data_IF_091600612527
#
_entry.id   IF_091600612527
#
_cell.length_a   1.000
_cell.length_b   1.000
_cell.length_c   1.000
_cell.angle_alpha   90.00
_cell.angle_beta   90.00
_cell.angle_gamma   90.00
#
_symmetry.space_group_name_H-M   'P 1'
#
loop_
_entity.id
_entity.type
_entity.pdbx_description
1 polymer ?
#
# COMPACT_ATOMS: atom_id res chain seq x y z
N UNK A 1 45.08 -11.05 -17.99
CA UNK A 1 43.88 -11.78 -18.60
C UNK A 1 43.01 -10.61 -18.19
N UNK A 2 42.10 -10.44 -19.82
CA UNK A 2 40.93 -9.36 -19.30
C UNK A 2 40.04 -10.42 -18.65
N UNK A 3 39.30 -10.49 -18.15
CA UNK A 3 38.15 -10.94 -16.80
C UNK A 3 37.00 -10.32 -17.87
N UNK A 4 36.38 -11.37 -18.71
CA UNK A 4 35.14 -11.39 -19.56
C UNK A 4 34.13 -12.17 -18.67
N UNK A 5 33.11 -11.12 -18.07
CA UNK A 5 32.16 -11.38 -17.26
C UNK A 5 30.90 -12.42 -18.23
N UNK A 6 30.60 -13.42 -18.06
CA UNK A 6 29.51 -13.93 -18.76
C UNK A 6 28.63 -13.90 -18.38
N UNK A 7 27.38 -13.64 -18.41
CA UNK A 7 26.40 -13.62 -17.90
C UNK A 7 25.47 -14.40 -18.76
N UNK A 8 24.58 -15.44 -18.01
CA UNK A 8 23.72 -15.99 -18.52
C UNK A 8 22.26 -16.06 -17.66
N UNK A 9 21.09 -16.11 -18.28
CA UNK A 9 19.65 -16.23 -17.61
C UNK A 9 19.37 -17.41 -17.09
N UNK A 10 19.05 -18.02 -16.30
CA UNK A 10 18.51 -18.93 -15.52
C UNK A 10 16.74 -18.94 -15.12
N UNK A 11 16.33 -20.42 -15.54
CA UNK A 11 15.16 -20.42 -15.27
C UNK A 11 15.15 -21.93 -13.83
N UNK A 12 14.57 -21.78 -12.82
CA UNK A 12 14.89 -22.53 -11.23
C UNK A 12 13.49 -23.08 -10.56
N UNK A 13 12.71 -23.26 -10.94
CA UNK A 13 11.76 -23.80 -10.01
C UNK A 13 12.02 -23.37 -8.56
N UNK A 14 11.37 -23.17 -7.24
CA UNK A 14 11.76 -23.52 -6.00
C UNK A 14 11.71 -24.54 -5.93
N UNK A 15 13.19 -24.71 -4.51
CA UNK A 15 13.38 -26.36 -4.40
C UNK A 15 13.85 -27.00 -5.79
N UNK A 16 13.87 -26.41 -6.90
CA UNK A 16 14.47 -26.80 -8.03
C UNK A 16 16.21 -26.52 -8.01
N UNK A 17 16.81 -27.22 -8.83
CA UNK A 17 18.05 -27.20 -9.00
C UNK A 17 18.77 -26.96 -10.67
N UNK A 18 19.47 -26.06 -10.71
CA UNK A 18 20.07 -25.83 -12.12
C UNK A 18 21.11 -26.41 -11.87
N UNK A 19 21.94 -26.52 -12.82
CA UNK A 19 23.71 -26.20 -13.06
C UNK A 19 24.16 -25.67 -14.15
N UNK A 20 25.22 -24.96 -13.28
CA UNK A 20 26.25 -24.71 -14.66
C UNK A 20 27.64 -24.34 -14.37
N UNK A 21 28.52 -24.79 -15.28
CA UNK A 21 29.22 -26.07 -15.51
C UNK A 21 29.87 -26.88 -13.77
N UNK A 22 30.85 -26.32 -13.14
CA UNK A 22 30.88 -27.24 -11.60
C UNK A 22 30.38 -26.67 -10.67
N UNK A 23 28.81 -25.54 -10.50
CA UNK A 23 28.26 -24.72 -9.77
C UNK A 23 26.93 -25.49 -9.88
N UNK A 24 26.23 -25.93 -8.97
CA UNK A 24 24.68 -26.67 -8.40
C UNK A 24 24.13 -25.42 -7.76
N UNK A 25 23.08 -24.53 -8.39
CA UNK A 25 22.11 -23.97 -8.11
C UNK A 25 20.81 -24.19 -7.49
N UNK A 26 20.84 -23.99 -6.12
CA UNK A 26 19.27 -24.63 -5.37
C UNK A 26 19.19 -23.15 -5.28
N UNK A 27 17.40 -22.80 -5.51
CA UNK A 27 16.66 -21.96 -4.82
C UNK A 27 16.35 -22.49 -3.71
N UNK A 28 16.32 -22.37 -2.40
CA UNK A 28 15.61 -22.62 -1.29
C UNK A 28 14.25 -22.31 -1.06
N UNK A 29 14.45 -21.04 -0.86
CA UNK A 29 13.57 -20.12 -0.49
C UNK A 29 13.52 -19.02 -1.39
N UNK A 30 11.85 -18.40 -1.51
CA UNK A 30 11.75 -17.16 -1.88
C UNK A 30 10.77 -16.71 -0.44
N UNK A 31 11.02 -15.80 -0.04
CA UNK A 31 10.62 -14.98 0.92
C UNK A 31 9.65 -13.79 -0.16
N UNK A 32 8.73 -14.11 0.18
CA UNK A 32 7.78 -12.74 -0.44
C UNK A 32 7.07 -11.67 0.55
N UNK A 33 6.61 -10.17 0.34
CA UNK A 33 6.12 -9.43 1.14
C UNK A 33 4.66 -10.35 1.26
N UNK A 34 4.13 -10.13 2.86
CA UNK A 34 3.01 -10.53 2.82
C UNK A 34 1.70 -9.81 2.20
N UNK A 35 1.13 -10.66 1.02
CA UNK A 35 -0.12 -9.55 0.34
C UNK A 35 -1.10 -10.44 0.46
N UNK A 36 -2.42 -9.69 0.35
CA UNK A 36 -3.80 -10.32 -0.03
C UNK A 36 -3.76 -11.36 -1.08
N UNK A 37 -2.79 -11.29 -1.94
CA UNK A 37 -3.06 -12.38 -3.21
C UNK A 37 -2.74 -14.12 -3.07
N UNK A 38 -2.43 -14.21 -1.86
CA UNK A 38 -2.66 -15.86 -1.51
C UNK A 38 -4.20 -16.33 -1.39
N UNK A 39 -4.70 -15.41 -1.21
CA UNK A 39 -6.10 -15.59 -0.92
C UNK A 39 -7.06 -15.24 -2.11
N UNK A 40 -6.54 -14.76 -3.02
CA UNK A 40 -7.60 -14.12 -4.16
C UNK A 40 -8.27 -15.35 -5.01
N UNK A 41 -8.83 -15.51 -4.87
CA UNK A 41 -10.29 -15.90 -6.41
C UNK A 41 -10.18 -16.08 -7.54
N UNK A 42 -10.07 -16.63 -8.42
CA UNK A 42 -10.30 -16.58 -9.69
C UNK A 42 -11.32 -17.46 -10.70
N UNK A 43 -11.76 -16.07 -11.43
CA UNK A 43 -12.60 -16.93 -12.67
C UNK A 43 -12.33 -16.61 -14.17
N UNK A 44 -13.00 -17.71 -14.53
CA UNK A 44 -12.53 -17.81 -15.87
C UNK A 44 -13.43 -17.74 -17.21
N UNK A 45 -13.55 -17.25 -18.40
CA UNK A 45 -14.51 -17.58 -19.72
C UNK A 45 -13.99 -17.34 -20.64
N UNK A 46 -13.67 -18.50 -21.16
CA UNK A 46 -13.06 -19.08 -21.98
C UNK A 46 -11.10 -18.58 -22.00
N UNK A 47 -10.82 -17.73 -23.19
CA UNK A 47 -9.52 -17.29 -22.40
C UNK A 47 -9.46 -16.03 -21.39
N UNK A 48 -10.23 -15.56 -21.28
CA UNK A 48 -10.46 -14.32 -20.22
C UNK A 48 -10.15 -14.69 -18.39
N UNK A 49 -9.57 -14.30 -17.83
CA UNK A 49 -9.23 -14.76 -16.38
C UNK A 49 -9.71 -13.53 -15.71
N UNK A 50 -10.92 -13.21 -14.78
CA UNK A 50 -10.64 -12.11 -13.74
C UNK A 50 -10.14 -12.39 -11.90
N UNK A 51 -10.44 -11.45 -11.65
CA UNK A 51 -10.72 -12.22 -9.50
C UNK A 51 -11.73 -11.99 -9.86
N UNK A 52 -11.85 -12.88 -8.09
CA UNK A 52 -12.91 -13.30 -7.73
C UNK A 52 -13.22 -12.73 -6.11
N UNK A 53 -14.28 -12.19 -5.64
CA UNK A 53 -14.88 -12.18 -4.29
C UNK A 53 -14.60 -13.20 -3.00
N UNK A 54 -13.60 -13.17 -2.10
CA UNK A 54 -12.75 -13.96 -1.62
C UNK A 54 -13.58 -14.40 -0.73
N UNK A 55 -13.72 -15.98 -0.08
CA UNK A 55 -14.63 -16.40 0.16
C UNK A 55 -15.81 -16.40 -0.17
N UNK A 56 -16.60 -16.23 -1.22
CA UNK A 56 -17.76 -15.80 -1.34
C UNK A 56 -18.13 -17.33 -2.89
N UNK A 57 -19.14 -18.43 -2.51
CA UNK A 57 -19.52 -18.91 -3.60
C UNK A 57 -20.49 -18.71 -4.56
N UNK A 58 -20.29 -18.68 -5.84
CA UNK A 58 -21.25 -17.86 -7.24
C UNK A 58 -22.79 -18.66 -6.29
N UNK A 59 -23.67 -17.95 -6.62
CA UNK A 59 -24.91 -18.28 -6.20
C UNK A 59 -25.47 -19.38 -7.43
N UNK A 60 -25.44 -19.22 -8.27
CA UNK A 60 -25.04 -20.06 -9.37
C UNK A 60 -24.30 -21.49 -9.46
N UNK A 61 -23.96 -22.35 -9.17
CA UNK A 61 -23.24 -23.52 -9.24
C UNK A 61 -23.44 -24.96 -10.44
N UNK A 62 -22.63 -25.11 -11.58
CA UNK A 62 -22.95 -26.20 -12.01
C UNK A 62 -21.55 -27.49 -11.90
N UNK A 63 -22.00 -28.49 -12.40
CA UNK A 63 -21.27 -29.51 -11.93
C UNK A 63 -20.75 -29.80 -13.72
N UNK A 64 -19.75 -30.65 -13.62
CA UNK A 64 -19.60 -31.27 -15.14
C UNK A 64 -20.54 -31.77 -16.21
N UNK A 65 -21.31 -32.07 -15.47
CA UNK A 65 -22.63 -32.79 -16.10
C UNK A 65 -23.94 -31.71 -16.37
N UNK A 66 -23.32 -30.33 -16.53
CA UNK A 66 -24.77 -29.34 -16.24
C UNK A 66 -25.65 -29.56 -15.39
N UNK A 67 -25.70 -30.44 -13.96
CA UNK A 67 -26.42 -30.29 -13.18
C UNK A 67 -26.32 -28.90 -12.33
N UNK A 68 -26.94 -27.89 -12.53
CA UNK A 68 -26.91 -26.68 -11.74
C UNK A 68 -27.52 -26.62 -10.43
N UNK A 69 -27.59 -26.30 -9.53
CA UNK A 69 -27.75 -25.82 -7.96
C UNK A 69 -27.90 -24.06 -7.93
N UNK A 70 -28.99 -23.68 -7.77
CA UNK A 70 -29.37 -22.36 -7.59
C UNK A 70 -29.11 -21.97 -6.35
N UNK A 71 -28.06 -21.22 -5.12
CA UNK A 71 -28.15 -21.10 -3.35
C UNK A 71 -28.58 -19.68 -3.75
N UNK A 72 -29.72 -19.21 -3.19
CA UNK A 72 -29.75 -17.45 -2.96
C UNK A 72 -29.83 -17.32 -1.77
N UNK A 73 -28.99 -16.13 -1.85
CA UNK A 73 -28.91 -15.13 -0.74
C UNK A 73 -29.77 -14.38 -0.37
N UNK A 74 -31.26 -14.28 -0.60
CA UNK A 74 -32.38 -13.05 -0.21
C UNK A 74 -32.73 -12.86 1.17
N UNK A 75 -33.01 -11.69 1.48
CA UNK A 75 -33.59 -11.18 2.68
C UNK A 75 -34.78 -10.64 2.10
N UNK A 76 -35.65 -10.73 2.73
CA UNK A 76 -37.11 -10.55 2.88
C UNK A 76 -37.96 -10.02 3.92
N UNK A 77 -38.39 -9.19 3.36
CA UNK A 77 -39.14 -8.16 4.64
C UNK A 77 -40.91 -8.43 4.16
N UNK A 78 -41.52 -8.73 5.25
CA UNK A 78 -43.02 -8.16 5.12
C UNK A 78 -43.51 -6.88 4.46
N UNK A 79 -44.17 -6.68 3.94
CA UNK A 79 -44.61 -5.36 3.58
C UNK A 79 -46.24 -5.48 3.72
N UNK A 80 -46.93 -4.35 3.54
CA UNK A 80 -48.78 -4.39 3.81
C UNK A 80 -49.32 -5.36 3.49
N UNK A 81 -48.61 -5.06 1.50
CA UNK A 81 -49.75 -6.24 0.50
C UNK A 81 -49.10 -7.41 -0.21
N UNK A 82 -47.35 -7.08 -0.14
CA UNK A 82 -46.60 -8.28 -0.90
C UNK A 82 -45.30 -8.20 -0.13
N UNK A 83 -44.85 -9.38 0.22
CA UNK A 83 -43.23 -9.65 0.28
C UNK A 83 -42.29 -8.64 -0.02
N UNK A 84 -41.29 -8.48 -0.06
CA UNK A 84 -40.19 -7.78 -0.75
C UNK A 84 -38.96 -8.39 -0.28
N UNK A 85 -38.26 -9.47 -1.44
CA UNK A 85 -37.59 -10.42 -0.92
C UNK A 85 -36.20 -9.16 -1.95
N UNK A 86 -35.11 -8.95 -1.52
CA UNK A 86 -33.42 -8.42 -1.92
C UNK A 86 -32.78 -9.27 -1.72
N UNK A 87 -32.55 -10.05 -3.28
CA UNK A 87 -31.47 -10.89 -3.46
C UNK A 87 -30.15 -10.47 -3.65
N UNK A 88 -28.99 -11.43 -3.24
CA UNK A 88 -27.69 -10.65 -4.21
C UNK A 88 -27.82 -11.16 -5.35
N UNK A 89 -27.40 -10.59 -6.15
CA UNK A 89 -27.26 -11.01 -7.68
C UNK A 89 -25.52 -11.05 -7.76
N UNK A 90 -25.23 -11.66 -8.42
CA UNK A 90 -23.89 -12.00 -8.68
C UNK A 90 -23.51 -11.41 -10.08
N UNK A 91 -22.83 -10.08 -10.27
CA UNK A 91 -22.79 -10.03 -11.53
C UNK A 91 -21.12 -10.26 -11.96
N UNK A 92 -21.47 -11.83 -12.65
CA UNK A 92 -20.08 -12.12 -12.95
C UNK A 92 -19.89 -11.48 -14.38
N UNK A 93 -20.48 -10.55 -15.27
CA UNK A 93 -19.70 -9.71 -16.15
C UNK A 93 -18.98 -8.71 -16.26
N UNK A 94 -19.57 -7.82 -14.83
CA UNK A 94 -19.27 -7.11 -13.91
C UNK A 94 -17.48 -7.47 -13.85
N UNK A 95 -17.09 -8.55 -13.46
CA UNK A 95 -15.86 -8.72 -13.05
C UNK A 95 -14.74 -8.81 -14.48
N UNK A 96 -15.29 -9.03 -15.64
CA UNK A 96 -14.51 -9.43 -16.94
C UNK A 96 -14.53 -7.93 -17.56
N UNK A 97 -15.08 -6.97 -16.61
CA UNK A 97 -15.45 -5.87 -17.80
C UNK A 97 -14.50 -4.36 -16.87
N UNK A 98 -14.40 -4.60 -15.83
CA UNK A 98 -14.03 -3.93 -15.32
C UNK A 98 -12.32 -4.49 -14.76
N UNK A 99 -11.62 -3.00 -15.14
CA UNK A 99 -9.92 -2.97 -15.16
C UNK A 99 -9.13 -3.69 -14.05
N UNK A 100 -10.13 -3.01 -12.89
CA UNK A 100 -9.27 -3.61 -11.44
C UNK A 100 -9.60 -4.94 -11.19
N UNK A 101 -10.27 -5.74 -12.13
CA UNK A 101 -10.36 -7.19 -11.77
C UNK A 101 -9.75 -8.28 -12.82
N UNK A 102 -10.02 -7.36 -13.95
CA UNK A 102 -9.44 -8.49 -15.40
C UNK A 102 -8.44 -8.33 -15.42
N UNK A 103 -7.30 -9.51 -15.66
CA UNK A 103 -5.82 -9.64 -15.93
C UNK A 103 -5.32 -9.27 -16.69
N UNK A 104 -4.45 -8.46 -16.94
CA UNK A 104 -3.16 -8.42 -15.97
C UNK A 104 -3.97 -7.03 -14.61
N UNK A 105 -3.44 -7.63 -13.26
CA UNK A 105 -3.45 -6.38 -12.32
C UNK A 105 -2.58 -6.35 -11.63
N UNK A 106 -2.51 -4.92 -10.90
CA UNK A 106 -1.63 -5.07 -9.84
C UNK A 106 -1.87 -4.89 -8.54
N UNK A 107 -1.62 -5.97 -7.79
CA UNK A 107 -1.83 -5.77 -6.20
C UNK A 107 -0.72 -5.65 -5.40
N UNK A 108 -0.33 -4.72 -4.84
CA UNK A 108 1.04 -4.27 -4.05
C UNK A 108 2.50 -4.69 -4.75
N UNK A 109 3.41 -5.67 -4.37
CA UNK A 109 4.38 -5.74 -4.96
C UNK A 109 4.36 -6.87 -5.67
N UNK A 110 2.91 -7.37 -6.39
CA UNK A 110 2.69 -7.91 -7.02
C UNK A 110 1.89 -8.02 -8.57
N UNK A 111 2.25 -8.72 -9.50
CA UNK A 111 1.73 -8.06 -10.83
C UNK A 111 1.01 -9.59 -11.29
N UNK A 112 -0.23 -9.82 -11.23
CA UNK A 112 -0.93 -11.14 -11.88
C UNK A 112 -1.28 -10.64 -13.04
N UNK A 113 -0.98 -11.56 -14.10
CA UNK A 113 -0.50 -12.19 -15.27
C UNK A 113 -1.15 -13.57 -15.90
N UNK A 114 -2.15 -13.62 -16.94
CA UNK A 114 -2.50 -14.98 -17.65
C UNK A 114 -1.23 -15.56 -18.10
N UNK A 115 -0.64 -16.76 -17.94
CA UNK A 115 0.00 -17.07 -18.15
C UNK A 115 -0.80 -18.90 -19.18
N UNK A 116 -1.10 -18.93 -20.78
CA UNK A 116 -1.54 -19.89 -20.96
C UNK A 116 -3.08 -20.00 -20.07
N UNK A 117 -3.23 -21.23 -19.42
CA UNK A 117 -4.46 -21.59 -18.79
C UNK A 117 -4.30 -21.36 -17.44
N UNK A 118 -3.46 -20.93 -16.95
CA UNK A 118 -2.72 -20.34 -15.34
C UNK A 118 -2.60 -18.76 -15.15
N UNK A 119 -3.00 -18.48 -13.75
CA UNK A 119 -2.84 -17.20 -12.93
C UNK A 119 -1.12 -17.27 -12.94
N UNK A 120 -0.30 -16.56 -13.16
CA UNK A 120 0.87 -16.61 -12.49
C UNK A 120 1.07 -14.74 -11.87
N UNK A 121 1.84 -15.35 -10.71
CA UNK A 121 2.16 -13.76 -9.93
C UNK A 121 3.54 -13.37 -10.27
N UNK A 122 3.83 -12.14 -10.57
CA UNK A 122 5.36 -11.04 -11.28
C UNK A 122 5.72 -10.40 -10.46
N UNK A 123 7.02 -10.23 -9.34
CA UNK A 123 7.55 -9.29 -8.47
C UNK A 123 9.22 -9.06 -8.93
N UNK A 124 9.14 -7.85 -9.27
CA UNK A 124 10.47 -7.34 -9.02
C UNK A 124 11.22 -7.41 -7.71
N UNK A 125 10.53 -7.64 -6.60
CA UNK A 125 11.18 -7.52 -5.03
C UNK A 125 11.04 -8.66 -4.52
N UNK A 126 11.94 -9.10 -4.41
CA UNK A 126 11.97 -10.41 -3.39
C UNK A 126 13.27 -10.81 -2.58
N UNK A 127 13.35 -11.18 -1.50
CA UNK A 127 14.30 -12.12 -0.79
C UNK A 127 14.55 -13.30 -1.15
N UNK A 128 15.38 -14.16 -1.45
CA UNK A 128 15.72 -15.24 -1.87
C UNK A 128 16.91 -15.78 -1.62
N UNK A 129 16.69 -17.09 -0.88
CA UNK A 129 18.00 -17.76 -0.44
C UNK A 129 18.72 -18.82 -1.33
N UNK A 130 19.72 -18.68 -1.57
CA UNK A 130 20.50 -19.08 -2.73
C UNK A 130 21.44 -20.16 -1.94
N UNK A 131 21.13 -21.19 -2.36
CA UNK A 131 22.35 -22.42 -2.12
C UNK A 131 22.99 -22.94 -3.27
N UNK A 132 24.40 -22.75 -3.08
CA UNK A 132 25.35 -22.79 -4.03
C UNK A 132 26.05 -24.32 -3.78
N UNK A 133 26.03 -25.56 -4.66
CA UNK A 133 27.19 -26.63 -4.38
C UNK A 133 27.78 -26.62 -5.03
N UNK A 134 29.02 -25.85 -4.83
CA UNK A 134 30.30 -26.52 -5.71
C UNK A 134 30.90 -28.42 -5.93
N UNK A 135 31.11 -28.65 -6.99
CA UNK A 135 31.33 -30.01 -7.60
C UNK A 135 33.20 -30.18 -7.07
N UNK A 136 33.79 -29.61 -7.45
CA UNK A 136 35.24 -29.62 -7.13
C UNK A 136 35.85 -29.49 -6.04
N UNK A 137 37.31 -29.06 -5.49
CA UNK A 137 38.13 -28.57 -4.62
C UNK A 137 38.46 -27.16 -5.02
N UNK A 138 37.04 -26.30 -4.80
CA UNK A 138 37.48 -24.66 -5.27
C UNK A 138 38.26 -23.93 -3.76
N UNK A 139 39.14 -23.24 -4.04
CA UNK A 139 40.00 -22.48 -3.30
C UNK A 139 39.09 -21.22 -3.32
N UNK A 140 37.80 -20.97 -2.81
CA UNK A 140 36.65 -19.51 -2.92
C UNK A 140 37.14 -19.08 -1.81
N UNK A 141 37.96 -17.89 -2.84
CA UNK A 141 37.96 -16.60 -2.40
C UNK A 141 37.17 -15.78 -2.45
N UNK A 142 36.57 -15.12 -0.79
CA UNK A 142 35.08 -14.56 -0.70
C UNK A 142 35.24 -13.18 -1.14
N UNK A 143 34.90 -12.55 -2.56
CA UNK A 143 34.65 -11.28 -3.14
C UNK A 143 34.04 -10.75 -2.61
N UNK A 144 33.83 -10.14 -1.97
CA UNK A 144 33.11 -9.04 -0.93
C UNK A 144 33.69 -7.91 -1.48
N UNK A 145 32.91 -7.45 -2.25
CA UNK A 145 33.06 -6.02 -2.38
C UNK A 145 33.14 -4.99 -1.69
N UNK A 146 34.26 -4.09 -1.03
CA UNK A 146 34.53 -3.45 -0.05
C UNK A 146 34.53 -1.76 -0.67
N UNK A 147 33.27 -2.07 -1.10
CA UNK A 147 32.71 -0.63 -2.12
C UNK A 147 31.96 0.60 -0.45
N UNK A 148 31.98 1.46 -0.81
CA UNK A 148 31.57 2.94 -0.09
C UNK A 148 30.57 3.48 -1.11
N UNK A 149 29.23 3.88 -0.32
CA UNK A 149 28.46 4.61 -1.50
C UNK A 149 27.77 5.59 -0.71
N UNK A 150 27.60 6.82 -1.97
CA UNK A 150 26.94 7.86 -1.14
C UNK A 150 25.47 8.02 -1.62
N UNK A 151 24.43 7.84 -0.94
CA UNK A 151 23.04 8.16 -1.16
C UNK A 151 22.09 9.19 -0.98
N UNK A 152 21.27 9.18 -1.56
CA UNK A 152 20.17 10.28 -1.49
C UNK A 152 19.12 9.78 -1.88
N UNK A 153 17.93 10.30 -0.86
CA UNK A 153 16.42 9.60 -0.90
C UNK A 153 15.34 10.79 -1.01
N UNK A 154 14.97 10.89 -2.14
CA UNK A 154 13.68 11.51 -2.54
C UNK A 154 12.79 11.36 -1.38
N UNK A 155 11.49 12.26 -1.21
CA UNK A 155 10.54 11.74 -0.73
C UNK A 155 9.27 10.86 -1.40
N UNK A 156 8.34 10.16 -0.59
CA UNK A 156 7.67 9.35 -0.88
C UNK A 156 6.74 10.03 -1.86
N UNK A 157 6.64 9.95 -3.05
CA UNK A 157 5.15 10.44 -3.89
C UNK A 157 4.43 9.47 -4.51
N UNK A 158 2.87 9.98 -4.25
CA UNK A 158 1.87 8.55 -4.55
C UNK A 158 0.65 8.73 -3.91
N UNK A 159 -0.05 7.64 -3.72
CA UNK A 159 -1.04 7.28 -3.09
C UNK A 159 -1.06 6.22 -2.32
N UNK A 160 -1.75 6.15 -0.98
CA UNK A 160 -1.78 5.29 -0.10
C UNK A 160 -3.64 4.18 -0.26
N UNK A 161 -3.42 3.46 -0.01
CA UNK A 161 -4.84 2.60 -0.47
C UNK A 161 -4.82 2.44 -1.62
N UNK A 162 -3.88 2.27 -2.58
CA UNK A 162 -4.21 1.79 -3.89
C UNK A 162 -2.96 1.11 -4.85
N UNK A 163 -3.60 0.68 -5.94
CA UNK A 163 -2.58 -0.03 -6.32
C UNK A 163 -1.73 0.31 -7.33
N UNK A 164 -1.88 1.59 -7.71
CA UNK A 164 0.08 2.59 -8.14
C UNK A 164 1.14 2.84 -7.13
N UNK A 165 0.28 2.36 -6.00
CA UNK A 165 1.46 3.25 -4.73
C UNK A 165 1.83 4.19 -4.68
N UNK A 166 3.10 4.35 -3.89
CA UNK A 166 4.23 5.52 -3.74
C UNK A 166 5.31 5.27 -3.88
N UNK A 167 5.98 6.01 -4.91
CA UNK A 167 7.27 6.11 -5.03
C UNK A 167 8.05 6.81 -4.75
N UNK A 168 9.43 6.75 -4.87
CA UNK A 168 10.56 7.41 -4.04
C UNK A 168 11.73 7.12 -4.75
N UNK A 169 12.09 8.69 -5.48
CA UNK A 169 13.54 8.09 -5.94
C UNK A 169 15.10 8.22 -4.95
N UNK A 170 16.06 7.03 -5.40
CA UNK A 170 17.38 6.85 -4.35
C UNK A 170 18.23 6.91 -5.79
N UNK A 171 19.02 8.09 -5.22
CA UNK A 171 20.25 8.82 -6.15
C UNK A 171 21.55 8.04 -5.00
N UNK A 172 22.06 6.92 -5.82
CA UNK A 172 23.51 6.33 -5.38
C UNK A 172 24.66 6.66 -6.22
N UNK A 173 25.73 6.85 -5.44
CA UNK A 173 26.99 6.71 -6.20
C UNK A 173 28.06 6.09 -5.44
N UNK A 174 28.49 4.74 -6.44
CA UNK A 174 30.05 3.89 -5.92
C UNK A 174 31.24 4.91 -5.47
N UNK A 175 32.42 4.57 -4.79
CA UNK A 175 33.14 5.13 -4.67
C UNK A 175 34.24 4.41 -6.05
N UNK A 176 34.64 3.32 -5.77
CA UNK A 176 35.48 2.89 -7.29
C UNK A 176 34.89 2.37 -8.28
N UNK A 177 34.08 1.54 -7.97
CA UNK A 177 33.54 0.74 -8.92
C UNK A 177 31.75 0.46 -9.11
N UNK A 178 31.24 0.91 -10.04
CA UNK A 178 29.97 0.38 -10.04
C UNK A 178 29.38 -0.90 -9.69
N UNK A 179 28.31 -1.26 -9.17
CA UNK A 179 27.79 -2.35 -7.90
C UNK A 179 26.01 -2.30 -8.08
N UNK A 180 25.45 -2.84 -7.20
CA UNK A 180 24.53 -2.97 -6.86
C UNK A 180 24.13 -3.19 -5.77
N UNK A 181 23.43 -2.22 -4.66
CA UNK A 181 23.05 -1.93 -3.52
C UNK A 181 21.90 -2.70 -2.82
N UNK A 182 21.60 -3.21 -1.92
CA UNK A 182 20.89 -4.37 -1.26
C UNK A 182 20.32 -2.60 -0.29
N UNK A 183 18.86 -2.24 -0.72
CA UNK A 183 18.37 -1.53 0.23
C UNK A 183 17.31 -2.11 1.14
N UNK A 184 17.40 -2.37 2.53
CA UNK A 184 16.51 -3.62 3.37
C UNK A 184 15.83 -1.91 4.50
N UNK A 185 14.61 -1.88 4.28
CA UNK A 185 13.37 -1.15 4.41
C UNK A 185 12.68 -1.65 5.98
N UNK A 186 12.12 -1.51 6.80
CA UNK A 186 11.00 -1.75 7.69
C UNK A 186 10.16 -2.87 7.06
N UNK A 187 9.72 -4.17 7.88
CA UNK A 187 9.00 -5.38 7.41
C UNK A 187 9.37 -6.13 6.40
N UNK A 188 10.56 -6.21 6.41
CA UNK A 188 11.49 -6.99 5.58
C UNK A 188 11.57 -6.52 3.92
N UNK A 189 11.23 -5.41 3.82
CA UNK A 189 11.32 -4.97 2.42
C UNK A 189 12.76 -4.77 2.03
N UNK A 190 12.93 -5.65 1.01
CA UNK A 190 14.23 -5.14 0.09
C UNK A 190 14.16 -4.92 -1.20
N UNK A 191 15.15 -4.25 -2.10
CA UNK A 191 15.09 -3.81 -2.99
C UNK A 191 16.04 -3.60 -3.52
N UNK A 192 16.92 -3.85 -4.59
CA UNK A 192 18.11 -4.20 -5.63
C UNK A 192 18.20 -2.48 -6.09
N UNK A 193 19.34 -1.52 -5.67
CA UNK A 193 19.35 -0.57 -7.12
C UNK A 193 20.93 -0.54 -7.37
N UNK A 194 20.68 0.23 -8.85
CA UNK A 194 22.58 0.67 -8.93
C UNK A 194 22.57 1.74 -8.71
N UNK A 195 24.11 1.66 -8.51
CA UNK A 195 25.24 2.67 -7.87
C UNK A 195 26.08 2.31 -9.07
N UNK A 196 26.23 3.95 -9.79
CA UNK A 196 27.41 3.97 -10.74
C UNK A 196 28.65 5.35 -10.02
N UNK A 197 29.61 5.02 -10.30
CA UNK A 197 30.57 6.16 -10.12
C UNK A 197 30.11 7.67 -10.54
N UNK A 198 29.20 7.61 -11.07
CA UNK A 198 29.17 9.03 -11.73
C UNK A 198 27.58 9.35 -10.76
N UNK A 199 26.91 8.14 -10.13
CA UNK A 199 26.12 8.04 -9.47
C UNK A 199 24.48 7.93 -10.12
N UNK A 200 23.92 6.94 -10.14
CA UNK A 200 22.53 6.69 -11.04
C UNK A 200 21.23 7.08 -10.22
N UNK A 201 20.28 7.27 -10.49
CA UNK A 201 18.64 7.20 -9.90
C UNK A 201 17.97 6.06 -10.40
N UNK A 202 17.61 5.06 -9.17
CA UNK A 202 16.85 4.42 -9.24
C UNK A 202 15.49 4.59 -8.27
N UNK A 203 14.36 4.40 -9.07
CA UNK A 203 12.85 4.24 -8.78
C UNK A 203 13.21 3.17 -7.79
N UNK A 204 12.29 3.46 -6.87
CA UNK A 204 11.67 2.17 -5.63
C UNK A 204 10.19 2.21 -5.81
N UNK A 205 9.37 1.56 -5.12
CA UNK A 205 7.92 1.64 -5.15
C UNK A 205 7.44 0.91 -3.55
N UNK A 206 6.40 1.84 -3.16
CA UNK A 206 5.91 1.50 -1.48
C UNK A 206 4.84 1.33 -2.26
N UNK A 207 4.06 0.37 -0.65
CA UNK A 207 2.75 0.37 -0.55
C UNK A 207 2.11 0.47 0.64
N UNK A 208 1.15 1.43 1.28
CA UNK A 208 1.06 1.67 2.19
C UNK A 208 -0.81 2.09 2.59
N UNK A 209 -0.92 1.59 3.44
CA UNK A 209 -2.61 2.01 4.00
C UNK A 209 -2.84 3.41 4.49
N UNK A 210 -1.84 3.83 4.66
CA UNK A 210 -1.85 5.30 5.72
C UNK A 210 -1.26 6.30 4.81
N UNK A 211 -1.81 7.39 4.74
CA UNK A 211 -1.92 8.68 4.53
C UNK A 211 0.24 9.03 4.84
N UNK A 212 0.22 9.30 6.19
CA UNK A 212 1.65 9.55 6.46
C UNK A 212 2.77 8.38 6.32
N UNK A 213 3.28 8.54 5.06
CA UNK A 213 4.44 7.69 5.12
C UNK A 213 5.51 7.68 5.76
N UNK A 214 6.11 6.97 6.72
CA UNK A 214 7.77 6.86 7.30
C UNK A 214 7.71 5.61 7.24
N UNK A 215 8.93 5.28 6.76
CA UNK A 215 10.00 4.08 6.80
C UNK A 215 11.72 4.53 6.82
N UNK A 216 12.21 3.40 7.64
CA UNK A 216 13.62 3.40 7.35
C UNK A 216 14.15 2.70 6.80
N UNK A 217 15.03 2.89 6.10
CA UNK A 217 15.95 1.70 5.09
C UNK A 217 17.12 1.85 5.48
N UNK A 218 18.15 0.48 5.56
CA UNK A 218 19.47 0.60 5.58
C UNK A 218 19.78 -0.10 3.99
N UNK A 219 20.95 0.65 3.92
CA UNK A 219 21.21 0.78 2.25
C UNK A 219 23.04 0.30 2.31
N UNK A 220 23.41 -1.16 2.00
CA UNK A 220 24.42 -2.03 1.85
C UNK A 220 25.21 -1.95 0.34
N UNK A 221 26.10 -1.28 0.47
CA UNK A 221 26.69 -1.59 -1.19
C UNK A 221 27.75 -2.82 -1.14
N UNK A 222 27.85 -3.44 -0.42
CA UNK A 222 28.73 -4.21 -0.04
C UNK A 222 29.96 -4.41 0.96
N UNK A 223 30.04 -2.76 1.43
CA UNK A 223 31.47 -2.66 2.16
C UNK A 223 31.12 -2.91 3.38
N UNK A 224 31.84 -2.11 4.61
CA UNK A 224 31.89 -2.29 5.54
C UNK A 224 30.55 -1.32 6.50
N UNK A 225 30.47 0.04 6.03
CA UNK A 225 29.18 0.58 6.61
C UNK A 225 27.80 0.44 5.57
N UNK A 226 26.67 0.31 6.02
CA UNK A 226 25.87 0.98 5.65
C UNK A 226 25.18 2.17 6.18
N UNK A 227 24.44 2.40 5.09
CA UNK A 227 23.95 3.80 5.38
C UNK A 227 22.76 4.08 5.46
N UNK A 228 22.07 4.32 6.80
CA UNK A 228 20.46 4.66 7.39
C UNK A 228 20.15 5.81 7.31
N UNK A 229 19.35 6.01 6.51
CA UNK A 229 18.09 6.83 5.73
C UNK A 229 16.97 6.65 6.07
N UNK A 230 16.09 7.63 6.13
CA UNK A 230 14.64 7.34 6.28
C UNK A 230 14.12 8.50 4.99
N UNK A 231 12.71 7.66 4.70
CA UNK A 231 12.31 7.79 3.22
C UNK A 231 10.85 7.84 3.97
N UNK A 232 9.93 9.59 3.69
CA UNK A 232 9.52 9.74 4.28
C UNK A 232 8.22 10.50 3.29
N UNK A 233 7.23 10.77 3.47
CA UNK A 233 6.03 11.35 2.01
C UNK A 233 4.92 11.54 2.61
N UNK A 234 3.89 12.45 2.84
CA UNK A 234 2.91 12.36 2.80
C UNK A 234 1.53 11.93 1.42
N UNK A 235 1.30 10.74 1.59
CA UNK A 235 0.65 10.38 0.41
C UNK A 235 -0.48 10.57 -0.12
N UNK A 236 -1.33 10.85 -1.22
CA UNK A 236 -2.81 11.13 -1.38
C UNK A 236 -4.08 10.20 -1.24
N UNK A 237 -4.94 10.10 -0.84
CA UNK A 237 -5.99 9.43 -0.98
C UNK A 237 -6.33 9.14 -2.18
N UNK A 238 -5.95 7.37 -2.43
CA UNK A 238 -6.78 7.34 -4.16
C UNK A 238 -8.19 6.70 -3.96
N UNK A 239 -8.62 6.32 -2.97
CA UNK A 239 -10.62 5.78 -2.97
C UNK A 239 -11.09 6.80 -3.72
N UNK A 240 -11.66 5.90 -4.41
CA UNK A 240 -12.99 6.27 -5.26
C UNK A 240 -13.20 7.16 -6.28
N UNK A 241 -11.95 7.95 -7.05
CA UNK A 241 -11.86 9.37 -7.81
C UNK A 241 -12.58 8.45 -8.52
N UNK A 242 -12.54 7.27 -9.35
CA UNK A 242 -13.36 6.27 -10.45
C UNK A 242 -14.58 5.93 -10.22
N UNK A 243 -14.46 5.08 -9.09
CA UNK A 243 -15.85 4.47 -8.56
C UNK A 243 -16.80 5.56 -8.13
N UNK A 244 -16.67 6.55 -7.51
CA UNK A 244 -17.44 8.07 -7.43
C UNK A 244 -18.34 8.63 -8.86
N UNK A 245 -16.50 9.07 -9.80
CA UNK A 245 -17.29 9.51 -10.92
C UNK A 245 -18.06 8.50 -11.98
N UNK A 246 -17.91 6.64 -12.19
CA UNK A 246 -18.70 6.30 -12.90
C UNK A 246 -19.93 5.59 -12.27
N UNK A 247 -19.98 6.12 -10.80
CA UNK A 247 -21.53 5.94 -10.37
C UNK A 247 -22.30 7.19 -10.51
N UNK A 248 -21.39 8.18 -10.48
CA UNK A 248 -22.40 9.86 -10.37
C UNK A 248 -23.36 9.64 -12.18
N UNK A 249 -22.34 9.05 -13.24
CA UNK A 249 -22.62 8.75 -14.47
C UNK A 249 -24.09 7.71 -14.77
N UNK A 250 -24.00 6.54 -13.78
CA UNK A 250 -24.99 5.35 -13.91
C UNK A 250 -26.40 5.60 -13.12
N UNK A 251 -26.71 7.38 -12.45
CA UNK A 251 -27.46 7.56 -11.58
C UNK A 251 -28.37 6.03 -10.51
N UNK A 252 -27.25 5.48 -9.94
CA UNK A 252 -28.02 4.80 -9.16
C UNK A 252 -27.19 5.08 -7.68
N UNK A 253 -27.95 6.29 -6.61
CA UNK A 253 -28.04 6.81 -5.25
C UNK A 253 -29.03 5.70 -4.43
N UNK A 254 -28.54 4.82 -4.08
CA UNK A 254 -28.78 3.91 -3.11
C UNK A 254 -27.47 3.96 -1.94
N UNK A 255 -27.56 4.84 -0.80
CA UNK A 255 -26.76 5.10 0.02
C UNK A 255 -26.03 4.00 1.04
N UNK A 256 -24.82 4.57 1.74
CA UNK A 256 -24.10 3.74 2.45
C UNK A 256 -23.33 2.66 2.37
N UNK A 257 -22.59 2.49 1.89
CA UNK A 257 -20.92 1.81 2.34
C UNK A 257 -19.78 2.60 2.33
N UNK A 258 -19.28 2.49 3.59
CA UNK A 258 -18.40 3.11 4.30
C UNK A 258 -17.19 4.14 3.31
N UNK A 259 -17.49 5.80 3.15
CA UNK A 259 -16.56 6.23 3.36
C UNK A 259 -15.72 5.95 3.87
N UNK A 260 -14.36 5.43 3.76
CA UNK A 260 -13.11 5.78 4.34
C UNK A 260 -12.81 7.30 4.39
N UNK A 261 -13.37 8.03 5.15
CA UNK A 261 -12.98 9.62 4.78
C UNK A 261 -11.04 9.71 5.21
N UNK A 262 -10.31 10.50 4.65
CA UNK A 262 -9.20 10.56 4.61
C UNK A 262 -8.52 10.86 6.11
N UNK A 263 -8.24 10.00 6.31
CA UNK A 263 -7.15 9.92 7.82
C UNK A 263 -7.58 11.40 8.59
N UNK A 264 -9.14 11.53 9.55
CA UNK A 264 -9.17 12.61 9.90
C UNK A 264 -8.41 13.30 11.50
N UNK A 265 -7.47 12.09 12.10
CA UNK A 265 -6.84 12.40 13.19
C UNK A 265 -6.13 13.91 12.57
N UNK A 266 -5.52 14.17 11.77
CA UNK A 266 -4.81 15.35 11.53
C UNK A 266 -5.68 16.46 11.33
N UNK A 267 -6.77 16.07 11.01
CA UNK A 267 -8.10 17.66 10.72
C UNK A 267 -8.44 17.62 12.27
N UNK A 268 -8.76 16.76 13.28
CA UNK A 268 -9.00 16.60 14.51
C UNK A 268 -8.14 17.04 15.58
N UNK A 269 -7.47 17.05 15.42
CA UNK A 269 -5.81 17.84 16.20
C UNK A 269 -6.00 18.97 15.69
N UNK A 270 -5.49 19.68 14.70
CA UNK A 270 -6.08 20.93 14.13
C UNK A 270 -7.27 22.14 15.10
N UNK A 271 -8.34 20.64 14.58
CA UNK A 271 -9.63 21.31 14.98
C UNK A 271 -9.91 21.46 16.56
N UNK A 272 -9.23 20.23 17.24
CA UNK A 272 -9.14 20.34 18.85
C UNK A 272 -8.25 21.71 19.16
N UNK A 273 -7.08 22.16 18.49
CA UNK A 273 -6.49 22.72 19.27
C UNK A 273 -6.99 24.54 19.22
N UNK A 274 -7.43 24.57 17.74
CA UNK A 274 -8.94 25.33 17.25
C UNK A 274 -10.10 25.84 18.25
N UNK A 275 -10.30 24.55 18.75
CA UNK A 275 -11.80 24.34 19.76
C UNK A 275 -11.13 25.24 21.03
N UNK A 276 -10.02 24.70 21.40
CA UNK A 276 -9.37 25.10 22.85
C UNK A 276 -9.09 26.49 22.81
N UNK A 277 -8.74 27.34 22.05
CA UNK A 277 -8.72 28.72 21.76
C UNK A 277 -9.96 29.32 21.37
N UNK A 278 -10.67 29.14 21.01
CA UNK A 278 -12.62 29.69 20.91
C UNK A 278 -13.00 29.69 22.57
N UNK A 279 -12.47 28.57 23.33
CA UNK A 279 -13.54 28.49 24.26
C UNK A 279 -12.62 29.34 25.34
N UNK A 280 -11.15 29.84 25.59
CA UNK A 280 -10.80 30.17 26.37
C UNK A 280 -11.43 31.99 25.94
N UNK A 281 -11.07 32.47 24.18
CA UNK A 281 -11.76 33.64 23.87
C UNK A 281 -12.97 34.32 24.74
N UNK A 282 -14.26 33.16 24.87
CA UNK A 282 -15.50 33.36 25.26
C UNK A 282 -15.28 32.99 27.10
N UNK A 283 -14.29 32.39 27.21
CA UNK A 283 -14.30 32.65 28.70
C UNK A 283 -13.75 34.14 29.19
N UNK A 284 -13.00 34.31 28.42
CA UNK A 284 -12.23 35.90 29.01
C UNK A 284 -13.65 37.09 28.70
N UNK A 285 -14.14 36.98 27.29
CA UNK A 285 -15.61 37.91 27.07
C UNK A 285 -16.60 37.69 28.23
N UNK A 286 -16.97 36.15 28.87
CA UNK A 286 -18.14 36.53 29.37
C UNK A 286 -17.30 37.06 30.65
N UNK A 287 -16.13 36.79 31.30
CA UNK A 287 -15.25 37.28 32.64
C UNK A 287 -15.03 39.11 32.66
N UNK A 288 -14.69 39.47 31.42
CA UNK A 288 -15.39 40.66 31.19
C UNK A 288 -16.53 41.36 31.63
N UNK A 289 -17.78 40.77 30.71
CA UNK A 289 -19.26 41.33 30.81
C UNK A 289 -19.47 41.11 32.46
N UNK A 290 -19.15 39.61 33.41
CA UNK A 290 -19.37 39.88 34.38
C UNK A 290 -18.77 41.14 35.37
N UNK A 291 -17.60 41.23 35.39
CA UNK A 291 -17.02 42.00 35.82
C UNK A 291 -17.71 43.43 35.74
N UNK A 292 -17.55 43.80 34.68
CA UNK A 292 -18.17 45.04 34.26
C UNK A 292 -19.46 45.65 34.68
N UNK A 293 -20.71 44.25 34.63
CA UNK A 293 -21.84 44.12 35.13
C UNK A 293 -22.01 44.90 36.76
N UNK A 294 -21.09 43.65 37.39
CA UNK A 294 -20.89 44.21 38.71
C UNK A 294 -20.56 45.44 39.39
N UNK A 295 -19.20 45.88 38.45
CA UNK A 295 -18.83 47.20 38.81
C UNK A 295 -19.98 48.37 38.56
N UNK A 296 -20.50 48.49 37.41
CA UNK A 296 -21.85 49.13 37.23
C UNK A 296 -23.04 48.94 38.65
N UNK A 297 -23.30 47.87 38.59
CA UNK A 297 -24.36 47.84 39.50
C UNK A 297 -23.89 48.50 40.30
N UNK A 298 -22.90 48.23 41.59
CA UNK A 298 -22.47 48.68 42.79
C UNK A 298 -21.92 50.35 42.85
N UNK A 299 -21.40 50.62 41.54
CA UNK A 299 -21.52 52.59 41.39
C UNK A 299 -23.20 52.91 41.34
N UNK A 300 -23.88 52.12 40.69
CA UNK A 300 -25.16 52.75 40.73
C UNK A 300 -26.24 52.38 42.18
N UNK A 301 -25.88 51.58 42.75
CA UNK A 301 -25.99 51.49 44.28
C UNK A 301 -25.59 52.57 45.30
N UNK A 302 -24.61 52.55 44.80
CA UNK A 302 -23.98 53.98 45.15
C UNK A 302 -24.51 55.48 45.20
N UNK A 303 -24.73 55.63 44.05
CA UNK A 303 -25.12 56.75 43.32
C UNK A 303 -26.46 56.96 43.91
N UNK A 304 -27.48 55.98 44.05
CA UNK A 304 -28.98 55.87 44.42
C UNK A 304 -28.81 56.24 46.13
N UNK A 305 -28.29 55.55 46.64
CA UNK A 305 -27.73 55.78 48.11
C UNK A 305 -27.34 57.54 48.64
N UNK A 306 -26.69 57.58 47.86
CA UNK A 306 -25.97 58.89 47.60
C UNK A 306 -27.33 60.50 47.66
N UNK A 307 -28.12 60.00 46.90
CA UNK A 307 -29.34 60.57 46.42
C UNK A 307 -30.32 60.49 47.52
N UNK A 308 -30.74 59.66 47.86
CA UNK A 308 -31.72 59.31 48.43
C UNK A 308 -31.50 59.42 50.22
N UNK A 309 -30.10 59.63 50.50
CA UNK A 309 -29.49 60.02 52.01
C UNK A 309 -28.89 60.85 52.09
N UNK A 310 -29.08 61.32 51.32
CA UNK A 310 -28.25 63.18 50.96
C UNK A 310 -29.33 64.07 51.18
#
# INVERSE_FOLDING_TARGET
>A
KKNTANQQQLTIPIGGQAQFEDITFTVDTINSFPTSITNTWFIRNGSSIATWTQDKWPSFQCNQDNNCTLEDRCTCYPAQNEMICSCEEDDVKSHFTDINKHLPIQEGHWKLEQFQDHVVAKTDTAATTITLKLKSRWETILYKTAESCEVSVTHAIGCYACTTGATAEIWCKSERADTTANVECSENEVFAVECTTEGKKSTIKFFSDTAKFQTRCRIDCGGKKSVETEITGVLKYSASIWTSFYRMIQGNTTIYNEINLPDVGHLIECYMSYMKTVAIVIAIVLLIFVTTYAVITRIGIKCFMAVYYG
#
